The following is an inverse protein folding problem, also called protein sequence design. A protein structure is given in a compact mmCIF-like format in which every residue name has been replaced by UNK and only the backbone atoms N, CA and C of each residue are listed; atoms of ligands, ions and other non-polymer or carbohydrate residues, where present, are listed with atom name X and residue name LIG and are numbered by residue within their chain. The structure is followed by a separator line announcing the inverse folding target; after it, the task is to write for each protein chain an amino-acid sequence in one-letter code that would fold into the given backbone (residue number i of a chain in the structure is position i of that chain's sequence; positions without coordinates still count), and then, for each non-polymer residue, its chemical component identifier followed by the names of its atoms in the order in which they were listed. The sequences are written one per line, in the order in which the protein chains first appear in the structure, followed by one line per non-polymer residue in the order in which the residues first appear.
data_IF_625225334940
#
_entry.id   IF_625225334940
#
_cell.length_a   1.000
_cell.length_b   1.000
_cell.length_c   1.000
_cell.angle_alpha   90.00
_cell.angle_beta   90.00
_cell.angle_gamma   90.00
#
_symmetry.space_group_name_H-M   'P 1'
#
loop_
_entity.id
_entity.type
_entity.pdbx_description
1 polymer ?
#
# COMPACT_ATOMS: atom_id res chain seq x y z
N UNK A 1 2.95 41.08 -25.61
CA UNK A 1 2.14 40.76 -23.97
C UNK A 1 2.62 39.43 -23.67
N UNK A 2 4.23 39.68 -22.99
CA UNK A 2 4.67 38.24 -22.58
C UNK A 2 3.79 37.93 -20.86
N UNK A 3 3.43 36.34 -21.28
CA UNK A 3 2.79 35.82 -20.34
C UNK A 3 3.84 34.53 -19.40
N UNK A 4 3.72 35.42 -18.26
CA UNK A 4 4.66 34.73 -17.17
C UNK A 4 3.88 34.06 -16.33
N UNK A 5 3.66 32.54 -16.29
CA UNK A 5 3.14 31.84 -14.86
C UNK A 5 3.12 30.27 -15.39
N UNK A 6 5.36 30.46 -15.17
CA UNK A 6 5.78 28.93 -14.97
C UNK A 6 6.16 28.97 -13.49
N UNK A 7 7.12 29.79 -12.85
CA UNK A 7 8.00 29.51 -11.26
C UNK A 7 7.28 29.40 -10.36
N UNK A 8 5.60 29.97 -10.05
CA UNK A 8 4.54 29.85 -8.83
C UNK A 8 4.25 28.65 -8.96
N UNK A 9 4.12 27.75 -9.61
CA UNK A 9 3.37 26.36 -9.69
C UNK A 9 4.26 25.45 -9.63
N UNK A 10 5.32 25.31 -9.75
CA UNK A 10 6.48 24.94 -9.48
C UNK A 10 6.95 25.01 -8.01
N UNK A 11 7.20 26.07 -7.02
CA UNK A 11 6.93 26.16 -5.72
C UNK A 11 6.12 25.60 -5.01
N UNK A 12 4.71 25.66 -5.43
CA UNK A 12 3.48 25.51 -4.72
C UNK A 12 4.01 23.61 -4.73
N UNK A 13 3.71 23.15 -5.67
CA UNK A 13 3.67 21.52 -5.96
C UNK A 13 5.08 21.17 -4.99
N UNK A 14 6.15 21.74 -4.92
CA UNK A 14 6.95 21.39 -3.98
C UNK A 14 6.99 20.83 -2.46
N UNK A 15 5.99 22.14 -2.06
CA UNK A 15 5.73 22.48 -0.66
C UNK A 15 4.29 21.17 -0.88
N UNK A 16 3.54 21.33 -1.39
CA UNK A 16 2.63 20.33 -1.30
C UNK A 16 2.81 18.53 -1.26
N UNK A 17 3.75 18.55 -2.21
CA UNK A 17 4.06 16.84 -2.66
C UNK A 17 5.32 16.08 -2.09
N UNK A 18 6.39 17.54 -1.79
CA UNK A 18 8.01 17.34 -1.15
C UNK A 18 7.48 15.95 0.27
N UNK A 19 6.89 16.75 0.81
CA UNK A 19 6.55 15.54 1.93
C UNK A 19 6.22 14.48 1.62
N UNK A 20 5.47 14.29 0.91
CA UNK A 20 4.82 12.99 -0.13
C UNK A 20 5.68 12.00 -0.57
N UNK A 21 6.55 12.58 -1.13
CA UNK A 21 7.70 12.30 -1.88
C UNK A 21 9.04 11.74 -1.32
N UNK A 22 9.77 12.16 -0.06
CA UNK A 22 10.44 12.09 0.96
C UNK A 22 10.41 10.74 1.59
N UNK A 23 10.91 9.98 2.05
CA UNK A 23 11.50 9.00 2.77
C UNK A 23 11.23 9.67 4.00
N UNK A 24 10.10 9.39 5.35
CA UNK A 24 9.71 10.24 6.37
C UNK A 24 10.87 9.76 7.37
N UNK A 25 11.70 8.93 6.94
CA UNK A 25 13.16 9.07 8.01
C UNK A 25 14.25 9.22 7.55
N UNK A 26 14.11 10.03 6.34
CA UNK A 26 15.68 10.82 6.01
C UNK A 26 16.02 11.65 7.12
N UNK A 27 15.33 12.35 7.70
CA UNK A 27 15.82 13.77 8.66
C UNK A 27 16.29 12.74 9.89
N UNK A 28 16.15 11.60 9.88
CA UNK A 28 17.05 10.60 11.22
C UNK A 28 18.04 9.98 10.71
N UNK A 29 17.77 9.73 9.60
CA UNK A 29 19.11 9.41 8.58
C UNK A 29 20.59 10.03 8.53
N UNK A 30 19.84 11.74 8.52
CA UNK A 30 20.88 13.03 8.00
C UNK A 30 21.55 13.01 9.43
N UNK A 31 20.58 12.75 11.03
CA UNK A 31 21.45 12.95 12.35
C UNK A 31 21.95 11.96 12.43
N UNK A 32 21.85 11.37 12.20
CA UNK A 32 23.09 9.74 12.00
C UNK A 32 23.97 10.31 11.80
N UNK A 33 23.62 10.35 10.46
CA UNK A 33 25.08 10.12 9.41
C UNK A 33 26.23 11.45 10.04
N UNK A 34 25.78 12.50 10.39
CA UNK A 34 26.02 13.80 10.82
C UNK A 34 27.22 13.39 12.25
N UNK A 35 26.50 12.72 13.20
CA UNK A 35 26.89 12.08 14.59
C UNK A 35 27.96 11.28 14.29
N UNK A 36 27.63 10.27 13.45
CA UNK A 36 29.29 9.47 12.70
C UNK A 36 30.16 10.06 12.08
N UNK A 37 29.73 11.42 11.20
CA UNK A 37 30.54 11.83 10.57
C UNK A 37 31.91 12.62 11.44
N UNK A 38 31.23 13.34 12.59
CA UNK A 38 32.11 13.89 14.11
C UNK A 38 32.61 13.05 14.29
N UNK A 39 31.98 11.84 14.64
CA UNK A 39 33.23 10.81 15.45
C UNK A 39 34.30 9.91 14.96
N UNK A 40 34.14 9.99 13.23
CA UNK A 40 34.89 9.47 12.07
C UNK A 40 35.80 10.63 12.15
N UNK A 41 35.70 11.84 12.02
CA UNK A 41 37.03 12.64 12.09
C UNK A 41 37.15 12.88 12.99
N UNK A 42 37.05 12.99 14.23
CA UNK A 42 37.71 12.93 15.38
C UNK A 42 38.57 11.94 16.03
N UNK A 43 38.73 10.43 15.61
CA UNK A 43 39.32 9.14 15.04
C UNK A 43 40.20 9.99 14.05
N UNK A 44 40.22 10.28 13.26
CA UNK A 44 41.00 10.51 12.16
C UNK A 44 42.16 11.56 12.16
N UNK A 45 41.95 12.77 13.67
CA UNK A 45 42.66 13.93 13.82
C UNK A 45 43.59 13.27 14.99
N UNK A 46 42.75 12.06 15.65
CA UNK A 46 43.57 11.73 16.75
C UNK A 46 44.79 10.61 16.11
N UNK A 47 44.50 10.17 15.16
CA UNK A 47 45.11 9.17 14.33
C UNK A 47 46.36 10.21 13.24
N UNK A 48 46.02 11.17 13.38
CA UNK A 48 47.23 12.18 12.20
C UNK A 48 47.70 12.99 13.20
N UNK A 49 47.57 13.41 14.39
CA UNK A 49 48.28 14.13 15.24
C UNK A 49 49.71 12.84 16.24
N UNK A 50 48.82 11.85 15.88
CA UNK A 50 50.61 10.57 16.78
C UNK A 50 51.37 10.85 14.87
N UNK A 51 51.13 10.69 13.80
CA UNK A 51 51.76 10.77 12.94
C UNK A 51 52.90 11.47 13.08
N UNK A 52 52.94 12.82 13.33
CA UNK A 52 53.66 13.75 13.17
C UNK A 52 55.01 13.50 13.49
N UNK A 53 55.62 13.03 14.18
CA UNK A 53 56.70 12.64 14.57
C UNK A 53 57.31 11.32 14.70
N UNK A 54 57.80 10.25 13.63
CA UNK A 54 58.34 9.39 13.59
C UNK A 54 58.18 8.86 11.97
N UNK A 55 59.92 9.21 11.36
CA UNK A 55 60.33 8.02 10.70
C UNK A 55 61.15 7.06 10.79
N UNK A 56 59.98 6.11 10.88
CA UNK A 56 60.49 4.83 11.66
C UNK A 56 59.23 3.67 11.05
N UNK A 57 59.17 2.61 9.55
CA UNK A 57 58.35 1.70 9.23
C UNK A 57 57.50 0.99 11.04
N UNK A 58 56.68 1.54 11.14
CA UNK A 58 55.95 0.80 12.14
C UNK A 58 54.78 0.30 11.74
N UNK A 59 54.17 -0.93 11.25
CA UNK A 59 53.09 -1.83 11.32
C UNK A 59 51.97 -0.75 11.98
N UNK A 60 51.33 -0.86 11.05
CA UNK A 60 50.20 -0.19 11.97
C UNK A 60 49.19 -1.16 12.52
N UNK A 61 49.35 -1.62 14.07
CA UNK A 61 48.68 -2.32 14.63
C UNK A 61 46.79 -1.99 13.70
N UNK A 62 46.12 -3.31 13.60
CA UNK A 62 44.89 -3.33 13.26
C UNK A 62 44.53 -2.28 14.52
N UNK A 63 43.57 -1.11 13.91
CA UNK A 63 42.54 -0.66 14.90
C UNK A 63 41.80 -1.72 15.38
N UNK A 64 41.58 -1.83 16.92
CA UNK A 64 41.04 -3.36 16.81
C UNK A 64 39.16 -2.66 16.96
N UNK A 65 38.56 -3.49 15.63
CA UNK A 65 37.38 -3.44 14.83
C UNK A 65 36.23 -3.75 16.04
N UNK A 66 36.36 -4.57 16.36
CA UNK A 66 35.23 -4.53 17.77
C UNK A 66 34.84 -3.21 18.74
N UNK A 67 36.77 -2.63 19.45
CA UNK A 67 36.31 -1.34 20.19
C UNK A 67 35.86 -0.17 18.86
N UNK A 68 36.40 -0.04 17.44
CA UNK A 68 35.45 0.87 16.65
C UNK A 68 33.75 0.53 16.17
N UNK A 69 33.70 -0.39 16.12
CA UNK A 69 32.00 -1.03 16.14
C UNK A 69 31.54 -0.66 17.51
N UNK A 70 32.06 -0.98 18.75
CA UNK A 70 31.16 -0.42 20.28
C UNK A 70 30.98 1.12 20.11
N UNK A 71 32.22 1.76 19.41
CA UNK A 71 32.19 3.25 19.81
C UNK A 71 30.82 3.54 18.76
N UNK A 72 31.08 3.04 17.34
CA UNK A 72 30.30 3.84 16.11
C UNK A 72 28.66 3.33 17.08
N UNK A 73 28.12 1.90 17.49
CA UNK A 73 27.24 1.60 17.73
C UNK A 73 26.80 2.48 18.52
N UNK A 74 27.21 3.00 19.89
CA UNK A 74 27.34 3.87 21.29
C UNK A 74 26.66 5.10 20.32
N UNK A 75 27.46 5.49 19.31
CA UNK A 75 27.04 6.94 18.93
C UNK A 75 25.57 6.69 17.85
N UNK A 76 25.48 6.12 17.45
CA UNK A 76 24.13 5.58 16.70
C UNK A 76 22.71 5.69 17.47
N UNK A 77 23.27 4.48 18.91
CA UNK A 77 21.93 4.61 19.63
C UNK A 77 21.97 5.92 20.67
N UNK A 78 22.81 6.73 21.49
CA UNK A 78 22.71 7.79 21.38
C UNK A 78 22.05 9.25 20.47
N UNK A 79 22.53 8.92 19.27
CA UNK A 79 21.59 10.08 18.35
C UNK A 79 20.26 9.56 17.99
N UNK A 80 19.62 8.19 17.95
CA UNK A 80 18.74 7.72 17.56
C UNK A 80 17.53 8.26 19.23
N UNK A 81 17.99 7.63 20.25
CA UNK A 81 17.57 8.55 21.48
C UNK A 81 17.20 9.58 21.92
N UNK A 82 18.39 10.49 20.95
CA UNK A 82 18.14 12.04 20.86
C UNK A 82 17.08 12.55 20.36
N UNK A 83 16.97 11.61 18.99
CA UNK A 83 15.96 12.56 17.76
C UNK A 83 14.53 11.82 17.97
N UNK A 84 14.58 10.18 18.58
CA UNK A 84 13.09 9.53 18.93
C UNK A 84 12.63 10.00 20.22
N UNK A 85 13.20 10.32 21.18
CA UNK A 85 13.02 10.82 22.63
C UNK A 85 12.65 11.57 23.31
N UNK A 86 12.90 12.81 22.23
CA UNK A 86 12.35 14.16 22.80
C UNK A 86 10.52 14.15 22.64
N UNK A 87 9.98 15.04 23.31
CA UNK A 87 8.86 15.21 23.18
C UNK A 87 7.99 16.61 22.47
N UNK A 88 8.50 16.43 21.28
CA UNK A 88 8.38 17.60 20.34
C UNK A 88 7.67 16.61 19.21
N UNK A 89 7.22 17.53 18.10
CA UNK A 89 5.64 17.30 17.26
C UNK A 89 6.86 16.92 16.15
N UNK A 90 8.14 17.29 16.16
CA UNK A 90 8.69 16.34 14.99
C UNK A 90 8.88 14.88 15.77
N UNK A 91 9.58 14.64 16.82
CA UNK A 91 9.85 13.32 17.24
C UNK A 91 8.58 12.86 17.66
N UNK A 92 7.48 13.00 17.92
CA UNK A 92 6.81 12.08 17.70
C UNK A 92 6.33 11.99 16.25
N UNK A 93 6.02 12.71 15.27
CA UNK A 93 6.19 12.56 13.49
C UNK A 93 7.44 11.59 13.60
N UNK A 94 8.55 11.44 13.66
CA UNK A 94 9.26 10.66 13.38
C UNK A 94 9.03 9.25 14.13
N UNK A 95 8.35 8.90 15.36
CA UNK A 95 8.07 7.56 16.29
C UNK A 95 6.95 6.95 15.28
N UNK A 96 6.27 8.03 15.17
CA UNK A 96 5.06 7.37 14.65
C UNK A 96 5.29 6.83 12.70
N UNK A 97 6.11 7.83 12.00
CA UNK A 97 6.66 6.77 10.59
C UNK A 97 7.64 6.16 10.73
N UNK A 98 8.55 5.43 11.73
CA UNK A 98 9.02 4.57 12.00
C UNK A 98 8.18 3.33 12.61
N UNK A 99 7.16 3.45 13.31
CA UNK A 99 5.96 2.62 13.66
C UNK A 99 5.23 2.17 12.58
N UNK A 100 5.27 3.16 11.41
CA UNK A 100 4.14 2.81 10.06
C UNK A 100 5.11 2.02 8.98
N UNK A 101 6.70 2.49 9.47
CA UNK A 101 7.26 1.43 8.48
C UNK A 101 7.57 0.33 8.81
N UNK A 102 7.98 -0.06 10.23
CA UNK A 102 7.95 -1.50 10.37
C UNK A 102 6.40 -1.89 10.23
N UNK A 103 5.31 -1.48 10.81
CA UNK A 103 4.15 -2.28 10.47
C UNK A 103 3.90 -2.55 8.72
N UNK A 104 4.20 -1.65 8.33
CA UNK A 104 4.49 -2.15 6.77
C UNK A 104 5.61 -3.11 6.10
N UNK A 105 6.47 -3.30 7.01
CA UNK A 105 7.57 -4.21 6.73
C UNK A 105 7.19 -6.07 6.89
N UNK A 106 6.09 -5.72 8.34
CA UNK A 106 5.19 -6.67 9.22
C UNK A 106 4.37 -7.62 7.80
N UNK A 107 3.38 -6.77 7.67
CA UNK A 107 2.44 -7.10 7.25
C UNK A 107 3.14 -7.10 5.51
N UNK A 108 3.87 -7.16 4.99
CA UNK A 108 4.45 -7.06 3.30
C UNK A 108 5.91 -7.29 3.12
N UNK A 109 6.79 -8.72 3.84
CA UNK A 109 7.55 -8.83 3.73
C UNK A 109 7.73 -10.11 2.52
N UNK A 110 7.07 -9.93 1.47
CA UNK A 110 8.37 -10.16 0.28
C UNK A 110 8.16 -8.76 -0.63
N UNK A 111 9.56 -8.42 -0.97
CA UNK A 111 10.10 -7.99 -2.29
C UNK A 111 10.33 -5.94 -1.63
N UNK A 112 11.97 -6.12 -0.73
CA UNK A 112 12.63 -5.18 -0.93
C UNK A 112 12.90 -4.51 -2.22
N UNK A 113 12.05 -3.47 -2.62
CA UNK A 113 12.94 -3.35 -4.36
C UNK A 113 12.90 -1.34 -3.95
N UNK A 114 14.12 -0.96 -3.92
CA UNK A 114 14.52 0.51 -4.29
C UNK A 114 13.66 1.35 -4.99
N UNK A 115 13.79 3.09 -5.27
CA UNK A 115 12.84 3.28 -6.10
C UNK A 115 13.03 3.42 -7.24
N UNK A 116 12.46 2.95 -8.01
CA UNK A 116 13.11 2.92 -9.44
C UNK A 116 12.39 3.55 -10.60
N UNK A 117 11.71 5.27 -10.82
CA UNK A 117 11.48 5.85 -12.15
C UNK A 117 10.06 5.07 -12.61
N UNK A 118 9.06 5.36 -12.64
CA UNK A 118 8.36 4.91 -13.63
C UNK A 118 8.45 5.20 -14.83
N UNK A 119 8.32 3.35 -15.36
CA UNK A 119 8.66 2.48 -16.37
C UNK A 119 7.27 1.41 -16.19
N UNK A 120 6.40 1.10 -17.42
CA UNK A 120 5.38 0.44 -17.30
C UNK A 120 5.86 -1.08 -16.53
N UNK A 121 4.73 -1.38 -15.17
CA UNK A 121 5.32 -2.72 -14.64
C UNK A 121 5.72 -3.86 -15.64
N UNK A 122 6.34 -4.22 -15.59
CA UNK A 122 6.71 -6.08 -15.73
C UNK A 122 6.74 -6.83 -14.72
N UNK A 123 6.00 -5.93 -13.98
CA UNK A 123 5.32 -6.75 -12.43
C UNK A 123 4.34 -7.10 -12.22
N UNK A 124 3.10 -6.79 -13.22
CA UNK A 124 2.40 -6.68 -13.26
C UNK A 124 1.91 -8.64 -13.67
N UNK A 125 1.08 -9.19 -12.66
CA UNK A 125 0.40 -10.59 -12.98
C UNK A 125 -0.55 -10.20 -13.76
N UNK A 126 0.03 -11.08 -14.92
CA UNK A 126 -1.33 -11.05 -16.34
C UNK A 126 -2.19 -12.71 -16.57
N UNK A 127 -3.22 -11.57 -16.01
CA UNK A 127 -4.49 -12.98 -15.60
C UNK A 127 -5.27 -13.03 -17.08
N UNK A 128 -5.68 -14.46 -16.96
CA UNK A 128 -6.70 -15.07 -18.22
C UNK A 128 -7.80 -14.10 -18.12
N UNK A 129 -8.99 -13.68 -19.04
CA UNK A 129 -10.15 -13.42 -19.00
C UNK A 129 -11.39 -14.40 -18.07
N UNK A 130 -10.70 -15.47 -17.91
CA UNK A 130 -11.43 -16.33 -16.98
C UNK A 130 -11.20 -15.64 -15.40
N UNK A 131 -10.37 -15.36 -15.15
CA UNK A 131 -9.19 -15.41 -13.46
C UNK A 131 -9.50 -14.24 -13.30
N UNK A 132 -9.81 -13.04 -14.82
CA UNK A 132 -10.21 -11.55 -14.49
C UNK A 132 -12.03 -11.35 -13.76
N UNK A 133 -12.94 -12.32 -15.02
CA UNK A 133 -14.32 -12.36 -14.91
C UNK A 133 -14.46 -12.96 -13.00
N UNK A 134 -13.46 -14.33 -12.52
CA UNK A 134 -14.01 -14.56 -10.96
C UNK A 134 -13.33 -13.47 -10.30
N UNK A 135 -12.52 -12.67 -10.43
CA UNK A 135 -12.17 -11.24 -9.74
C UNK A 135 -13.05 -10.24 -9.54
N UNK A 136 -13.51 -9.86 -10.77
CA UNK A 136 -14.90 -8.76 -10.71
C UNK A 136 -15.94 -9.64 -10.79
N UNK A 137 -16.57 -10.49 -10.16
CA UNK A 137 -17.47 -11.59 -10.08
C UNK A 137 -18.87 -11.02 -11.01
N UNK A 138 -18.11 -11.33 -12.75
CA UNK A 138 -19.07 -10.38 -13.60
C UNK A 138 -18.99 -12.12 -14.94
N UNK A 139 -19.68 -11.73 -15.52
CA UNK A 139 -19.65 -12.76 -16.63
C UNK A 139 -18.40 -12.59 -17.76
N UNK A 140 -17.84 -13.65 -17.92
CA UNK A 140 -16.91 -14.10 -19.04
C UNK A 140 -17.12 -12.64 -20.31
N UNK A 141 -18.28 -12.85 -21.27
CA UNK A 141 -18.20 -12.00 -22.03
C UNK A 141 -18.18 -10.68 -21.77
N UNK A 142 -19.07 -10.09 -20.98
CA UNK A 142 -18.74 -9.06 -20.00
C UNK A 142 -17.73 -8.35 -19.89
N UNK A 143 -16.29 -9.30 -19.44
CA UNK A 143 -14.70 -9.19 -19.38
C UNK A 143 -14.31 -8.59 -20.91
N UNK A 144 -14.93 -9.41 -21.74
CA UNK A 144 -13.93 -9.66 -23.24
C UNK A 144 -14.52 -7.96 -23.54
N UNK A 145 -15.89 -7.82 -23.29
CA UNK A 145 -16.63 -6.20 -23.73
C UNK A 145 -16.23 -5.32 -23.04
N UNK A 146 -15.55 -5.23 -21.40
CA UNK A 146 -14.65 -4.11 -21.22
C UNK A 146 -13.62 -4.47 -22.04
N UNK A 147 -12.71 -5.29 -22.53
CA UNK A 147 -11.79 -5.34 -23.02
C UNK A 147 -11.57 -4.94 -24.34
N UNK A 148 -12.43 -5.14 -25.13
CA UNK A 148 -12.90 -4.49 -26.72
C UNK A 148 -13.18 -2.26 -26.16
N UNK A 149 -13.83 -2.59 -25.49
CA UNK A 149 -13.78 -1.06 -24.51
C UNK A 149 -12.90 -0.25 -24.23
N UNK A 150 -11.93 -0.82 -24.19
CA UNK A 150 -10.35 -0.50 -23.33
C UNK A 150 -10.63 0.24 -21.99
N UNK A 151 -11.37 -0.37 -20.92
CA UNK A 151 -11.67 -0.18 -19.96
C UNK A 151 -10.99 -0.62 -18.57
N UNK A 152 -10.65 -2.21 -19.17
CA UNK A 152 -9.56 -2.47 -18.59
C UNK A 152 -8.16 -2.03 -19.02
N UNK A 153 -7.70 -1.40 -19.35
CA UNK A 153 -6.34 -0.67 -19.97
C UNK A 153 -5.30 -1.74 -20.96
N UNK A 154 -4.45 -1.61 -21.04
CA UNK A 154 -3.42 -2.68 -22.09
C UNK A 154 -3.64 -3.66 -22.07
N UNK A 155 -4.11 -4.30 -23.08
CA UNK A 155 -4.55 -5.83 -22.83
C UNK A 155 -3.07 -6.46 -24.26
N UNK A 156 -1.82 -7.48 -23.23
CA UNK A 156 -1.33 -8.16 -23.94
C UNK A 156 -1.74 -9.22 -24.26
N UNK A 157 -1.85 -9.72 -26.14
CA UNK A 157 -1.83 -10.51 -26.31
C UNK A 157 -0.56 -11.69 -26.83
N UNK A 158 -1.03 -12.94 -26.51
CA UNK A 158 0.05 -13.33 -26.56
C UNK A 158 0.26 -14.21 -27.97
N UNK A 159 1.44 -14.59 -28.15
CA UNK A 159 1.14 -15.67 -29.46
C UNK A 159 0.37 -16.07 -30.26
N UNK A 160 -0.80 -16.96 -29.24
CA UNK A 160 -1.37 -18.04 -29.88
C UNK A 160 -2.76 -17.06 -29.53
N UNK A 161 -2.63 -15.88 -29.62
CA UNK A 161 -4.01 -14.65 -30.07
C UNK A 161 -5.07 -14.81 -28.67
N UNK A 162 -4.50 -15.19 -27.44
CA UNK A 162 -5.10 -15.29 -25.92
C UNK A 162 -4.74 -13.61 -25.37
N UNK A 163 -6.05 -13.07 -24.75
CA UNK A 163 -6.18 -12.17 -24.33
C UNK A 163 -5.48 -12.16 -22.73
N UNK A 164 -4.34 -11.26 -22.10
CA UNK A 164 -4.10 -11.38 -21.12
C UNK A 164 -4.17 -9.67 -20.77
N UNK A 165 -4.39 -10.29 -19.22
CA UNK A 165 -5.10 -8.55 -18.77
C UNK A 165 -3.97 -8.30 -17.59
N UNK A 166 -3.61 -6.86 -17.11
CA UNK A 166 -3.33 -6.48 -16.14
C UNK A 166 -3.86 -6.57 -14.42
N UNK A 167 -3.39 -7.58 -13.84
CA UNK A 167 -4.34 -7.32 -12.54
C UNK A 167 -4.02 -6.56 -12.08
N UNK A 168 -3.42 -5.40 -12.46
CA UNK A 168 -3.51 -3.83 -11.65
C UNK A 168 -4.97 -3.13 -12.56
N UNK A 169 -4.85 -3.80 -13.68
CA UNK A 169 -6.31 -2.57 -14.06
C UNK A 169 -7.45 -2.88 -13.79
N UNK A 170 -7.63 -4.30 -13.31
CA UNK A 170 -8.73 -4.76 -13.35
C UNK A 170 -9.11 -4.61 -11.40
N UNK A 171 -7.97 -4.58 -10.44
CA UNK A 171 -8.11 -4.08 -9.53
C UNK A 171 -8.35 -2.33 -9.11
N UNK A 172 -7.88 -1.83 -9.78
CA UNK A 172 -8.59 -0.02 -10.76
C UNK A 172 -9.77 -0.07 -10.96
N UNK A 173 -10.21 -1.01 -12.05
CA UNK A 173 -11.32 -1.08 -12.32
C UNK A 173 -12.47 -1.33 -11.36
N UNK A 174 -12.32 -1.91 -10.15
CA UNK A 174 -13.44 -2.59 -9.18
C UNK A 174 -13.27 -1.59 -8.14
N UNK A 175 -11.97 -0.58 -8.12
CA UNK A 175 -12.04 0.10 -7.21
C UNK A 175 -12.93 1.86 -7.72
N UNK A 176 -12.80 2.01 -9.32
CA UNK A 176 -13.47 2.89 -9.90
C UNK A 176 -14.79 2.84 -9.76
N UNK A 177 -15.13 1.29 -9.94
CA UNK A 177 -17.19 0.85 -10.05
C UNK A 177 -17.58 1.68 -8.39
N UNK A 178 -16.86 0.83 -7.49
CA UNK A 178 -17.10 1.35 -6.38
C UNK A 178 -17.55 2.75 -5.58
N UNK A 179 -16.40 3.53 -6.25
CA UNK A 179 -16.72 5.19 -6.00
C UNK A 179 -17.70 5.73 -6.39
N UNK A 180 -17.86 5.25 -8.10
CA UNK A 180 -18.93 5.66 -8.92
C UNK A 180 -20.37 4.73 -8.29
N UNK A 181 -20.12 3.94 -7.39
CA UNK A 181 -21.26 3.70 -6.63
C UNK A 181 -21.77 3.91 -5.40
N UNK A 182 -20.76 4.35 -4.48
CA UNK A 182 -20.46 5.29 -2.92
C UNK A 182 -21.24 6.50 -3.29
N UNK A 183 -22.09 7.02 -4.13
CA UNK A 183 -22.93 8.32 -3.87
C UNK A 183 -24.33 8.30 -4.99
N UNK A 184 -24.62 6.90 -5.71
CA UNK A 184 -25.64 6.89 -6.68
C UNK A 184 -26.87 7.03 -5.69
N UNK A 185 -28.10 7.36 -5.50
CA UNK A 185 -29.30 7.16 -5.17
C UNK A 185 -29.37 5.74 -5.39
N UNK A 186 -30.15 5.13 -4.40
CA UNK A 186 -30.42 3.40 -5.68
C UNK A 186 -31.50 3.38 -6.56
N UNK A 187 -31.30 2.78 -7.88
CA UNK A 187 -32.49 3.03 -8.54
C UNK A 187 -34.14 3.20 -7.80
N UNK A 188 -34.43 2.33 -7.22
CA UNK A 188 -35.46 2.52 -6.58
C UNK A 188 -35.76 3.64 -6.00
N UNK A 189 -34.51 4.45 -4.69
CA UNK A 189 -34.79 5.59 -4.41
C UNK A 189 -35.13 6.80 -5.93
N UNK A 190 -34.12 7.34 -6.29
CA UNK A 190 -34.25 7.81 -7.74
C UNK A 190 -35.60 7.21 -8.12
N UNK A 191 -36.15 6.34 -8.49
CA UNK A 191 -37.70 5.99 -9.04
C UNK A 191 -38.37 6.53 -7.95
N UNK A 192 -38.55 6.55 -6.68
CA UNK A 192 -39.52 7.39 -5.47
C UNK A 192 -39.56 9.06 -5.66
N UNK A 193 -38.46 9.12 -6.08
CA UNK A 193 -38.36 10.99 -6.10
C UNK A 193 -38.40 11.04 -7.16
N UNK A 194 -38.52 10.31 -8.18
CA UNK A 194 -39.28 10.65 -9.98
C UNK A 194 -40.94 10.32 -9.86
N UNK A 195 -41.70 9.71 -8.87
CA UNK A 195 -43.32 9.56 -8.11
C UNK A 195 -43.13 8.16 -9.23
N UNK A 196 -42.35 7.55 -9.74
CA UNK A 196 -42.35 5.95 -9.93
C UNK A 196 -43.25 5.31 -9.34
N UNK A 197 -42.65 5.11 -7.96
CA UNK A 197 -43.16 4.45 -7.38
C UNK A 197 -43.38 4.73 -5.94
N UNK A 198 -44.65 4.01 -5.16
CA UNK A 198 -45.13 4.61 -3.93
C UNK A 198 -44.47 4.32 -2.77
N UNK A 199 -43.48 3.31 -2.73
CA UNK A 199 -43.03 3.02 -1.40
C UNK A 199 -41.39 2.67 -2.19
N UNK A 200 -40.40 3.28 -0.49
CA UNK A 200 -39.43 3.37 -0.91
C UNK A 200 -38.53 1.79 -0.89
N UNK A 201 -37.48 1.88 -0.68
CA UNK A 201 -36.85 0.64 -1.19
C UNK A 201 -36.81 -0.10 0.48
N UNK A 202 -36.66 -1.53 1.19
CA UNK A 202 -37.27 -2.20 2.35
C UNK A 202 -38.96 -2.24 2.99
N UNK A 203 -39.78 -1.28 1.85
CA UNK A 203 -41.03 -1.33 2.50
C UNK A 203 -41.89 -2.45 3.08
N UNK A 204 -41.10 -3.78 2.26
CA UNK A 204 -41.86 -4.72 1.54
C UNK A 204 -40.80 -6.21 2.25
N UNK A 205 -39.98 -6.09 3.24
CA UNK A 205 -39.33 -6.99 3.40
C UNK A 205 -39.82 -8.00 4.89
N UNK A 206 -40.34 -9.31 3.95
CA UNK A 206 -41.14 -10.09 4.07
C UNK A 206 -40.35 -10.19 5.55
N UNK A 207 -41.46 -10.77 6.61
CA UNK A 207 -41.01 -11.28 7.91
C UNK A 207 -40.64 -12.54 8.16
N UNK A 208 -40.31 -13.43 7.04
CA UNK A 208 -39.96 -14.63 6.70
C UNK A 208 -38.33 -14.98 7.81
N UNK A 209 -37.39 -14.23 8.10
CA UNK A 209 -36.68 -14.35 8.92
C UNK A 209 -36.54 -14.44 10.36
N UNK A 210 -37.63 -13.90 10.95
CA UNK A 210 -37.87 -13.75 12.57
C UNK A 210 -38.75 -14.95 12.53
N UNK A 211 -38.70 -16.13 12.22
CA UNK A 211 -39.53 -17.40 12.32
C UNK A 211 -38.99 -18.72 12.33
N UNK A 212 -37.31 -18.53 12.10
CA UNK A 212 -36.23 -19.64 12.73
C UNK A 212 -36.06 -19.52 13.59
N UNK A 213 -36.73 -18.36 14.96
CA UNK A 213 -35.99 -18.54 16.32
C UNK A 213 -36.41 -19.06 17.20
N UNK A 214 -37.89 -19.53 16.96
CA UNK A 214 -39.26 -19.93 18.07
C UNK A 214 -40.29 -20.96 16.95
N UNK A 215 -39.68 -22.49 17.11
CA UNK A 215 -40.22 -23.59 16.69
C UNK A 215 -40.20 -24.66 17.50
N UNK A 216 -41.13 -24.70 18.61
CA UNK A 216 -41.12 -26.12 19.17
C UNK A 216 -41.24 -27.35 18.37
N UNK A 217 -40.43 -28.27 18.73
CA UNK A 217 -40.48 -29.55 18.15
C UNK A 217 -42.15 -30.30 17.86
N UNK A 218 -42.60 -30.52 17.02
CA UNK A 218 -44.14 -31.06 17.36
C UNK A 218 -43.47 -32.43 16.10
N UNK A 219 -43.80 -33.34 16.24
CA UNK A 219 -43.94 -34.72 15.38
C UNK A 219 -44.13 -34.88 14.36
N UNK A 220 -43.62 -35.53 13.50
CA UNK A 220 -43.90 -35.93 12.08
C UNK A 220 -45.03 -37.38 12.22
N UNK A 221 -46.40 -36.99 11.68
CA UNK A 221 -46.84 -38.34 11.85
C UNK A 221 -46.89 -38.41 10.40
N UNK A 222 -47.03 -39.40 9.79
CA UNK A 222 -47.97 -40.26 8.73
C UNK A 222 -47.73 -39.85 7.43
N UNK A 223 -46.54 -40.47 6.42
CA UNK A 223 -47.61 -40.16 5.05
C UNK A 223 -47.69 -41.41 4.56
N UNK A 224 -48.37 -42.18 4.43
CA UNK A 224 -48.82 -43.43 3.91
C UNK A 224 -48.15 -43.60 2.54
N UNK A 225 -47.47 -44.82 2.12
CA UNK A 225 -47.06 -45.21 0.55
C UNK A 225 -46.84 -46.93 0.51
N UNK A 226 -47.47 -47.53 -0.36
CA UNK A 226 -48.32 -47.20 -1.88
C UNK A 226 -48.54 -48.99 -2.05
N UNK A 227 -49.61 -48.83 -2.54
CA UNK A 227 -50.01 -50.06 -3.42
C UNK A 227 -49.32 -50.76 -4.24
N UNK A 228 -48.46 -52.00 -4.59
CA UNK A 228 -48.00 -52.66 -5.35
C UNK A 228 -49.17 -53.30 -6.05
N UNK A 229 -49.09 -52.92 -7.89
CA UNK A 229 -50.08 -53.90 -8.36
C UNK A 229 -49.46 -54.83 -9.61
N UNK A 230 -49.52 -56.00 -8.67
CA UNK A 230 -49.40 -57.34 -9.73
C UNK A 230 -50.32 -58.02 -10.39
#
# INVERSE_FOLDING_TARGET
MPRTPHAAIKTAATVHYGPLLSDPLNPLAEEVGKAIAVEVCELRLIVGAKGAKSATAHKQAPVDETELVARITAVVAKALGHSLGKPTAAGTALRMALIATLASAEIGSEVVAAPLKASPSQGDTLLTTAEAATKLEVSRPYVSMLCDAGKLGEIVVTEGGHRRIRASAVEAYLAARIKQSEGAPSPREAGVDAGLYKHPEGHFQNKIRKAETTKPAKASSARTARQSRS
#
